data_IF_861008752058
#
_entry.id   IF_861008752058
#
_cell.length_a   1.000
_cell.length_b   1.000
_cell.length_c   1.000
_cell.angle_alpha   90.00
_cell.angle_beta   90.00
_cell.angle_gamma   90.00
#
_symmetry.space_group_name_H-M   'P 1'
#
loop_
_entity.id
_entity.type
_entity.pdbx_description
1 polymer ?
#
# COMPACT_ATOMS: atom_id res chain seq x y z
N UNK A 1 -1.69 -14.30 2.44
CA UNK A 1 -2.14 -15.32 3.67
C UNK A 1 -3.38 -14.18 4.49
N UNK A 2 -4.51 -14.66 5.15
CA UNK A 2 -4.85 -13.34 5.83
C UNK A 2 -4.90 -13.22 7.34
N UNK A 3 -4.67 -12.20 7.58
CA UNK A 3 -4.38 -11.48 9.00
C UNK A 3 -5.44 -12.12 9.74
N UNK A 4 -5.56 -12.28 10.99
CA UNK A 4 -6.47 -12.02 12.34
C UNK A 4 -6.33 -10.66 12.91
N UNK A 5 -7.59 -9.71 12.72
CA UNK A 5 -7.50 -8.55 13.43
C UNK A 5 -8.25 -8.35 15.05
N UNK A 6 -9.10 -9.09 14.79
CA UNK A 6 -10.06 -9.53 16.21
C UNK A 6 -9.18 -10.47 17.58
N UNK A 7 -9.31 -9.07 18.28
CA UNK A 7 -8.05 -9.71 19.46
C UNK A 7 -6.65 -9.67 19.20
N UNK A 8 -6.09 -9.43 17.84
CA UNK A 8 -4.72 -9.57 17.93
C UNK A 8 -3.65 -8.30 18.32
N UNK A 9 -2.97 -7.91 18.17
CA UNK A 9 -1.92 -7.41 19.12
C UNK A 9 -0.66 -7.12 17.54
N UNK A 10 -1.45 -5.92 17.26
CA UNK A 10 -0.26 -4.66 16.23
C UNK A 10 0.85 -4.52 17.09
N UNK A 11 1.76 -4.49 16.07
CA UNK A 11 2.92 -2.98 16.26
C UNK A 11 3.20 -2.57 14.85
N UNK A 12 3.98 -1.19 15.09
CA UNK A 12 4.54 -0.69 13.62
C UNK A 12 5.80 -0.32 13.61
N UNK A 13 6.50 -0.81 12.02
CA UNK A 13 8.28 -0.36 12.73
C UNK A 13 8.48 0.04 11.19
N UNK A 14 9.70 1.38 11.05
CA UNK A 14 9.74 1.86 9.78
C UNK A 14 8.65 3.10 9.14
N UNK A 15 9.07 3.32 8.13
CA UNK A 15 8.18 4.27 7.65
C UNK A 15 7.29 3.21 6.10
N UNK A 16 5.76 3.22 6.43
CA UNK A 16 4.90 2.60 6.06
C UNK A 16 4.79 3.52 4.38
N UNK A 17 4.39 2.70 3.07
CA UNK A 17 4.54 3.40 2.11
C UNK A 17 3.42 3.58 1.64
N UNK A 18 2.05 3.18 2.35
CA UNK A 18 0.57 3.18 1.63
C UNK A 18 -0.67 3.71 3.31
N UNK A 19 0.38 3.95 4.11
CA UNK A 19 -0.97 4.85 5.24
C UNK A 19 0.10 5.30 6.49
N UNK A 20 -0.31 6.18 6.62
CA UNK A 20 0.72 6.97 8.15
C UNK A 20 0.45 5.54 9.37
N UNK A 21 1.24 5.45 10.21
CA UNK A 21 1.06 4.99 11.26
C UNK A 21 -0.07 4.94 11.87
N UNK A 22 -0.40 6.04 12.49
CA UNK A 22 -1.86 6.56 12.84
C UNK A 22 -2.99 5.90 12.45
N UNK A 23 -3.19 5.91 11.06
CA UNK A 23 -3.95 5.45 10.12
C UNK A 23 -4.07 3.79 10.35
N UNK A 24 -2.97 3.29 9.92
CA UNK A 24 -2.68 2.03 10.56
C UNK A 24 -3.38 1.54 11.50
N UNK A 25 -2.84 2.26 12.73
CA UNK A 25 -3.30 1.59 14.34
C UNK A 25 -4.92 1.56 14.01
N UNK A 26 -5.77 2.53 13.25
CA UNK A 26 -6.95 2.95 13.31
C UNK A 26 -7.70 1.54 12.92
N UNK A 27 -7.09 1.26 11.65
CA UNK A 27 -7.39 0.57 11.06
C UNK A 27 -7.36 -0.81 11.42
N UNK A 28 -6.20 -1.51 12.81
CA UNK A 28 -6.26 -2.42 13.60
C UNK A 28 -7.62 -2.24 14.74
N UNK A 29 -7.87 -1.26 15.22
CA UNK A 29 -8.84 -0.87 16.61
C UNK A 29 -10.27 -1.26 15.63
N UNK A 30 -10.48 -0.13 14.16
CA UNK A 30 -11.94 -0.64 13.25
C UNK A 30 -11.81 -2.17 12.82
N UNK A 31 -11.63 -3.22 13.26
CA UNK A 31 -11.41 -4.32 13.41
C UNK A 31 -11.44 -5.30 14.43
N UNK A 32 -11.61 -4.88 15.28
CA UNK A 32 -11.57 -5.36 16.54
C UNK A 32 -9.85 -5.77 17.10
N UNK A 33 -8.96 -5.17 16.83
CA UNK A 33 -7.81 -5.28 17.25
C UNK A 33 -7.14 -4.15 18.13
N UNK A 34 -6.10 -4.41 18.40
CA UNK A 34 -4.92 -3.70 19.86
C UNK A 34 -4.00 -3.52 19.12
N UNK A 35 -3.30 -2.15 19.04
CA UNK A 35 -2.39 -1.70 18.83
C UNK A 35 -1.34 -1.25 20.11
N UNK A 36 0.17 -1.76 19.57
CA UNK A 36 0.68 -1.47 20.53
C UNK A 36 2.16 -0.65 20.32
N UNK A 37 2.92 0.06 20.63
CA UNK A 37 4.31 0.90 20.38
C UNK A 37 5.49 0.53 20.57
N UNK A 38 5.26 -0.69 20.83
CA UNK A 38 6.68 -1.24 22.01
C UNK A 38 6.73 -2.76 21.23
N UNK A 39 7.60 -3.63 21.18
CA UNK A 39 7.37 -5.01 21.03
C UNK A 39 7.90 -5.68 22.29
N UNK A 40 6.85 -6.65 22.65
CA UNK A 40 7.06 -7.35 23.90
C UNK A 40 6.19 -8.75 23.28
N UNK A 41 6.17 -9.60 24.54
CA UNK A 41 6.28 -11.06 24.48
C UNK A 41 4.26 -11.12 24.23
N UNK A 42 3.31 -9.58 24.56
CA UNK A 42 2.32 -10.25 24.19
C UNK A 42 2.02 -9.85 22.83
N UNK A 43 2.94 -9.05 22.30
CA UNK A 43 2.33 -8.50 20.92
C UNK A 43 2.51 -9.89 19.78
N UNK A 44 1.14 -9.68 18.67
CA UNK A 44 0.75 -11.08 17.60
C UNK A 44 1.69 -10.64 16.50
N UNK A 45 1.79 -9.65 16.01
CA UNK A 45 2.10 -9.17 14.60
C UNK A 45 3.16 -7.62 14.55
N UNK A 46 3.90 -8.04 14.57
CA UNK A 46 4.53 -6.90 13.81
C UNK A 46 4.64 -6.60 12.66
N UNK A 47 4.17 -5.26 11.95
CA UNK A 47 4.25 -4.66 10.65
C UNK A 47 5.37 -4.11 9.92
N UNK A 48 6.08 -4.22 9.17
CA UNK A 48 7.49 -3.37 9.03
C UNK A 48 6.74 -2.87 7.66
N UNK A 49 6.94 -1.71 7.98
CA UNK A 49 6.43 -0.87 6.72
C UNK A 49 8.10 -0.87 5.40
N UNK A 50 7.36 -0.56 4.17
CA UNK A 50 8.01 -0.83 2.85
C UNK A 50 9.02 0.44 2.40
N UNK A 51 8.45 1.41 3.12
CA UNK A 51 10.13 2.36 3.03
C UNK A 51 11.25 2.22 3.85
N UNK A 52 12.62 1.91 2.84
CA UNK A 52 13.56 1.51 3.84
C UNK A 52 13.90 2.84 4.55
N UNK A 53 14.61 2.16 5.89
CA UNK A 53 15.25 3.75 6.31
C UNK A 53 17.07 3.60 5.78
N UNK A 54 16.93 5.09 5.64
CA UNK A 54 18.30 5.41 5.71
C UNK A 54 19.80 4.62 6.01
N UNK A 55 19.87 4.10 7.29
CA UNK A 55 20.13 3.23 8.35
C UNK A 55 20.42 1.45 7.67
N UNK A 56 19.54 1.29 6.90
CA UNK A 56 18.98 -0.11 6.41
C UNK A 56 20.80 -0.94 5.48
N UNK A 57 21.61 0.26 4.95
CA UNK A 57 22.63 0.06 4.85
C UNK A 57 23.67 -1.42 5.38
N UNK A 58 23.87 -2.90 5.06
CA UNK A 58 24.60 -3.78 5.90
C UNK A 58 23.38 -4.64 6.54
N UNK A 59 22.27 -4.92 6.26
CA UNK A 59 21.21 -6.21 7.12
C UNK A 59 21.45 -6.29 8.06
N UNK A 60 21.56 -4.55 9.06
CA UNK A 60 21.03 -3.90 10.26
C UNK A 60 19.66 -3.51 10.47
N UNK A 61 18.89 -4.75 10.90
CA UNK A 61 17.64 -4.67 11.28
C UNK A 61 17.63 -4.00 12.39
N UNK A 62 16.63 -2.91 12.42
CA UNK A 62 16.66 -2.02 13.66
C UNK A 62 15.92 -2.72 14.61
N UNK A 63 16.22 -2.07 16.04
CA UNK A 63 16.15 -2.58 17.40
C UNK A 63 14.52 -3.60 17.85
N UNK A 64 13.68 -2.72 17.08
CA UNK A 64 11.78 -3.91 16.85
C UNK A 64 12.24 -4.52 16.34
N UNK A 65 12.89 -5.27 14.88
CA UNK A 65 13.11 -6.63 14.28
C UNK A 65 13.81 -7.33 14.83
N UNK A 66 14.86 -7.21 15.33
CA UNK A 66 15.81 -8.09 16.04
C UNK A 66 14.84 -8.43 17.37
N UNK A 67 14.40 -7.40 18.63
CA UNK A 67 13.49 -7.90 19.55
C UNK A 67 12.08 -9.18 19.24
N UNK A 68 11.58 -8.63 18.09
CA UNK A 68 10.76 -9.33 17.70
C UNK A 68 11.19 -10.71 16.67
N UNK A 69 12.38 -10.84 16.55
CA UNK A 69 12.64 -12.42 16.29
C UNK A 69 13.31 -13.21 17.34
N UNK A 70 13.85 -12.20 18.38
CA UNK A 70 14.39 -12.91 19.48
C UNK A 70 13.15 -13.37 20.21
N UNK A 71 11.56 -12.58 20.09
CA UNK A 71 10.87 -13.44 20.78
C UNK A 71 9.85 -14.03 19.88
N UNK A 72 9.72 -14.17 19.06
CA UNK A 72 9.66 -15.09 18.21
C UNK A 72 10.21 -16.55 17.84
N UNK A 73 11.67 -17.07 18.10
CA UNK A 73 12.20 -17.67 18.83
C UNK A 73 12.08 -18.47 20.02
N UNK A 74 11.36 -17.84 20.84
CA UNK A 74 11.59 -18.15 22.39
C UNK A 74 9.70 -18.35 22.41
N UNK A 75 8.81 -17.27 22.09
CA UNK A 75 7.16 -17.75 22.06
C UNK A 75 6.56 -17.65 21.15
N UNK A 76 7.01 -17.91 20.16
CA UNK A 76 6.47 -18.61 18.71
C UNK A 76 5.70 -17.27 17.83
N UNK A 77 5.76 -16.12 18.64
CA UNK A 77 5.40 -14.39 18.64
C UNK A 77 6.52 -13.36 18.89
N UNK A 78 6.16 -12.10 18.20
CA UNK A 78 5.21 -11.71 17.52
C UNK A 78 5.55 -12.07 15.79
N UNK A 79 5.08 -12.62 15.05
CA UNK A 79 5.34 -12.71 13.83
C UNK A 79 5.51 -11.51 13.26
N UNK A 80 6.69 -11.70 11.98
CA UNK A 80 6.88 -10.50 10.92
C UNK A 80 5.93 -10.33 9.96
N UNK A 81 5.39 -9.46 9.89
CA UNK A 81 4.42 -8.96 8.64
C UNK A 81 4.88 -7.89 8.07
N UNK A 82 5.02 -8.04 6.27
CA UNK A 82 5.28 -7.08 5.57
C UNK A 82 3.91 -6.13 5.24
N UNK A 83 4.21 -5.09 4.98
CA UNK A 83 3.08 -3.73 4.39
C UNK A 83 2.07 -4.62 3.81
N UNK A 84 2.82 -4.70 2.92
CA UNK A 84 1.64 -5.82 1.95
C UNK A 84 0.92 -6.56 2.19
N UNK A 85 1.05 -7.25 2.93
CA UNK A 85 0.39 -8.44 3.26
C UNK A 85 -0.62 -7.93 4.40
N UNK A 86 -0.35 -6.87 5.43
CA UNK A 86 -1.12 -5.93 5.99
C UNK A 86 -2.35 -5.39 4.85
N UNK A 87 -2.03 -4.72 3.79
CA UNK A 87 -3.14 -4.13 3.14
C UNK A 87 -3.79 -4.82 2.66
N UNK A 88 -2.96 -6.41 2.35
CA UNK A 88 -3.93 -7.41 1.67
C UNK A 88 -4.83 -7.68 2.53
N UNK A 89 -4.69 -7.46 3.84
CA UNK A 89 -5.77 -8.70 4.76
C UNK A 89 -6.50 -7.33 5.60
N UNK A 90 -6.52 -6.15 5.44
CA UNK A 90 -7.22 -4.62 5.79
C UNK A 90 -8.13 -5.02 4.59
N UNK A 91 -8.10 -4.87 3.25
CA UNK A 91 -8.69 -5.39 1.87
C UNK A 91 -9.51 -6.38 3.02
N UNK A 92 -9.21 -7.65 3.02
CA UNK A 92 -10.35 -8.89 3.10
C UNK A 92 -11.31 -9.51 4.48
N UNK A 93 -10.65 -8.52 5.69
CA UNK A 93 -11.62 -8.15 7.13
C UNK A 93 -12.43 -6.80 6.95
N UNK A 94 -13.42 -6.81 7.07
CA UNK A 94 -14.65 -6.10 7.11
C UNK A 94 -14.07 -5.34 8.42
N UNK A 95 -14.65 -3.79 8.55
CA UNK A 95 -14.53 -3.19 10.08
C UNK A 95 -15.69 -3.47 10.45
N UNK A 96 -15.76 -3.58 12.11
CA UNK A 96 -16.99 -4.65 12.48
C UNK A 96 -18.18 -3.34 12.76
N UNK A 97 -17.95 -1.67 12.96
CA UNK A 97 -18.53 -0.89 12.73
C UNK A 97 -18.35 0.46 11.67
N UNK A 98 -18.61 -0.04 10.55
CA UNK A 98 -18.68 0.20 9.36
C UNK A 98 -19.61 0.73 8.71
N UNK A 99 -21.03 0.79 9.86
CA UNK A 99 -22.04 1.78 9.40
C UNK A 99 -23.04 1.02 8.09
N UNK A 100 -23.73 1.37 7.55
CA UNK A 100 -24.62 1.35 6.70
C UNK A 100 -23.56 0.84 4.97
N UNK A 101 -23.49 -0.03 4.35
CA UNK A 101 -22.70 -0.39 2.76
C UNK A 101 -23.82 0.57 2.28
N UNK A 102 -23.41 1.39 1.58
CA UNK A 102 -23.86 2.86 0.48
C UNK A 102 -23.45 2.52 -0.52
N UNK A 103 -21.61 2.55 -0.48
CA UNK A 103 -20.73 2.11 -1.24
C UNK A 103 -19.81 1.17 -1.68
N UNK A 104 -19.33 0.92 -3.18
CA UNK A 104 -18.18 -0.09 -2.88
C UNK A 104 -17.29 0.86 -3.63
N UNK A 105 -15.82 0.41 -3.61
CA UNK A 105 -14.82 0.71 -3.37
C UNK A 105 -14.06 0.13 -4.61
N UNK A 106 -13.22 0.50 -5.58
CA UNK A 106 -12.30 -0.16 -6.65
C UNK A 106 -11.08 0.27 -6.12
N UNK A 107 -10.31 -0.64 -5.64
CA UNK A 107 -8.59 -0.60 -5.63
C UNK A 107 -7.92 -1.13 -6.91
N UNK A 108 -7.35 -0.66 -7.09
CA UNK A 108 -6.49 -1.12 -8.57
C UNK A 108 -4.77 -0.64 -8.38
N UNK A 109 -4.03 -1.84 -8.00
CA UNK A 109 -2.15 -1.54 -7.91
C UNK A 109 -1.57 -1.79 -9.44
N UNK A 110 -0.89 -0.65 -9.88
CA UNK A 110 -0.62 -0.82 -11.12
C UNK A 110 0.93 -0.34 -10.64
N UNK A 111 2.33 -1.50 -11.38
CA UNK A 111 3.63 -1.63 -11.03
C UNK A 111 4.13 -1.75 -12.10
N UNK A 112 5.38 -1.09 -12.46
CA UNK A 112 6.19 -0.93 -13.75
C UNK A 112 7.73 -0.67 -13.13
N UNK A 113 8.15 -0.55 -14.44
CA UNK A 113 9.94 -0.24 -14.34
C UNK A 113 9.98 0.32 -15.33
N UNK A 114 10.65 1.78 -14.86
CA UNK A 114 11.13 2.67 -15.74
C UNK A 114 12.77 2.69 -16.28
N UNK A 115 13.12 2.63 -17.50
CA UNK A 115 14.62 2.27 -17.54
C UNK A 115 14.91 3.98 -18.28
N UNK A 116 16.42 4.51 -17.32
CA UNK A 116 17.06 4.91 -17.50
C UNK A 116 16.37 6.57 -16.76
N UNK A 117 15.41 6.87 -16.38
CA UNK A 117 14.97 8.34 -15.54
C UNK A 117 14.49 8.57 -16.90
N UNK A 118 13.91 8.09 -17.97
CA UNK A 118 13.09 8.96 -19.38
C UNK A 118 12.33 10.05 -19.20
N UNK A 119 12.55 10.96 -18.91
CA UNK A 119 11.71 12.15 -18.95
C UNK A 119 10.46 12.36 -19.32
N UNK A 120 10.24 12.23 -21.15
CA UNK A 120 9.11 11.58 -21.53
C UNK A 120 8.32 10.61 -21.25
N UNK A 121 8.60 9.61 -20.51
CA UNK A 121 7.57 8.68 -20.33
C UNK A 121 7.59 9.30 -18.61
N UNK A 122 8.38 9.37 -18.21
CA UNK A 122 8.12 10.05 -16.44
C UNK A 122 6.78 11.31 -16.89
N UNK A 123 7.60 12.27 -17.74
CA UNK A 123 6.08 13.00 -17.71
C UNK A 123 4.73 12.68 -18.25
N UNK A 124 4.67 11.53 -19.21
CA UNK A 124 3.42 10.98 -19.86
C UNK A 124 2.73 10.12 -18.74
N UNK A 125 3.47 9.81 -17.40
CA UNK A 125 3.15 9.20 -16.76
C UNK A 125 2.06 9.76 -15.50
N UNK A 126 3.29 11.05 -15.24
CA UNK A 126 2.37 11.92 -14.52
C UNK A 126 1.16 12.79 -15.29
N UNK A 127 1.03 12.93 -16.66
CA UNK A 127 0.13 13.06 -17.13
C UNK A 127 -1.05 12.44 -17.13
N UNK A 128 -0.81 10.91 -16.95
CA UNK A 128 -2.01 10.06 -17.18
C UNK A 128 -2.47 10.12 -15.63
N UNK A 129 -1.67 9.76 -14.56
CA UNK A 129 -2.03 9.79 -13.41
C UNK A 129 -2.71 11.01 -13.17
N UNK A 130 -2.45 12.50 -13.37
CA UNK A 130 -3.10 13.58 -13.15
C UNK A 130 -4.63 13.84 -13.69
N UNK A 131 -4.36 12.86 -14.92
CA UNK A 131 -5.60 13.07 -15.69
C UNK A 131 -7.15 12.08 -15.04
N UNK A 132 -6.46 10.99 -15.00
CA UNK A 132 -7.27 9.64 -14.02
C UNK A 132 -7.74 10.08 -12.27
N UNK A 133 -7.17 10.99 -12.03
CA UNK A 133 -7.10 12.07 -10.53
C UNK A 133 -8.39 12.98 -10.84
N UNK A 134 -8.67 13.34 -11.72
CA UNK A 134 -8.92 14.97 -12.25
C UNK A 134 -10.51 14.53 -12.95
N UNK A 135 -10.12 13.64 -13.80
CA UNK A 135 -11.76 13.60 -14.67
C UNK A 135 -12.55 12.20 -14.63
N UNK A 136 -11.15 10.99 -13.95
CA UNK A 136 -12.17 9.81 -13.74
C UNK A 136 -12.69 9.35 -12.22
N UNK A 137 -12.50 10.37 -10.85
CA UNK A 137 -12.95 10.60 -9.69
C UNK A 137 -11.72 9.79 -9.07
N UNK A 138 -11.38 9.36 -9.68
CA UNK A 138 -10.19 8.49 -8.40
C UNK A 138 -9.44 9.21 -7.81
N UNK A 139 -8.99 8.05 -6.58
CA UNK A 139 -7.69 9.13 -5.54
C UNK A 139 -6.48 7.91 -5.90
N UNK A 140 -5.38 8.71 -6.59
CA UNK A 140 -3.68 8.31 -6.71
C UNK A 140 -3.27 8.51 -5.78
N UNK A 141 -2.79 7.41 -5.69
CA UNK A 141 -1.24 7.04 -5.14
C UNK A 141 -0.04 6.74 -5.64
N UNK A 142 1.40 7.52 -5.85
CA UNK A 142 2.07 7.28 -6.79
C UNK A 142 3.33 7.54 -6.22
N UNK A 143 4.69 5.98 -6.04
CA UNK A 143 5.72 6.64 -5.56
C UNK A 143 6.90 5.76 -6.48
N UNK A 144 8.07 6.25 -6.36
CA UNK A 144 9.13 5.70 -7.40
C UNK A 144 10.45 5.03 -6.34
N UNK A 145 10.41 4.30 -6.40
CA UNK A 145 11.93 3.89 -5.77
C UNK A 145 13.49 3.24 -7.10
N UNK A 146 14.25 3.27 -6.26
CA UNK A 146 15.58 2.82 -7.11
C UNK A 146 15.13 1.21 -7.75
N UNK A 147 14.94 0.81 -8.79
CA UNK A 147 14.75 -0.48 -8.99
C UNK A 147 15.80 -1.63 -8.68
N UNK A 148 16.70 -1.35 -8.15
CA UNK A 148 17.60 -1.92 -8.15
C UNK A 148 17.49 -2.48 -6.82
N UNK A 149 16.84 -2.04 -6.11
CA UNK A 149 16.41 -2.30 -4.60
C UNK A 149 15.64 -3.59 -4.78
N UNK A 150 15.24 -3.97 -5.39
CA UNK A 150 13.84 -5.10 -6.21
C UNK A 150 14.78 -5.98 -6.49
N UNK A 151 15.04 -5.51 -7.67
CA UNK A 151 15.19 -6.34 -9.11
C UNK A 151 17.03 -6.74 -9.24
N UNK A 152 17.52 -7.65 -9.41
CA UNK A 152 19.46 -7.74 -9.48
C UNK A 152 19.85 -7.64 -10.90
N UNK A 153 18.52 -7.28 -12.02
CA UNK A 153 19.04 -7.21 -12.95
C UNK A 153 18.14 -5.98 -13.49
N UNK A 154 18.06 -4.97 -12.40
CA UNK A 154 17.77 -3.57 -13.04
C UNK A 154 18.97 -2.15 -12.48
N UNK A 155 18.98 -1.98 -13.82
CA UNK A 155 20.05 -0.46 -14.06
C UNK A 155 20.40 0.63 -12.76
N UNK A 156 21.54 0.74 -12.33
CA UNK A 156 21.65 1.69 -11.05
C UNK A 156 20.66 2.42 -11.55
N UNK A 157 20.12 3.03 -12.63
CA UNK A 157 19.20 4.72 -12.61
C UNK A 157 17.99 4.25 -13.10
N UNK A 158 17.65 2.98 -13.05
CA UNK A 158 15.87 2.41 -13.09
C UNK A 158 15.21 2.96 -12.24
N UNK A 159 13.99 3.31 -12.54
CA UNK A 159 13.00 3.11 -11.63
C UNK A 159 11.60 2.22 -11.57
N UNK A 160 11.53 1.73 -10.21
CA UNK A 160 10.09 0.86 -10.04
C UNK A 160 8.91 1.66 -9.51
N UNK A 161 8.29 2.09 -10.17
CA UNK A 161 6.99 2.60 -9.89
C UNK A 161 5.92 2.33 -9.72
N UNK A 162 5.34 2.06 -8.34
CA UNK A 162 3.73 1.64 -7.94
C UNK A 162 3.05 3.07 -7.56
N UNK A 163 2.05 2.43 -8.36
CA UNK A 163 0.63 3.37 -8.53
C UNK A 163 -0.32 2.77 -8.39
N UNK A 164 -1.54 3.47 -7.20
CA UNK A 164 -2.75 3.01 -6.46
C UNK A 164 -3.81 4.13 -6.91
N UNK A 165 -4.92 3.29 -7.79
CA UNK A 165 -5.98 4.10 -7.90
C UNK A 165 -7.24 3.80 -6.72
N UNK A 166 -7.59 4.33 -6.25
CA UNK A 166 -9.02 4.24 -5.66
C UNK A 166 -10.08 5.10 -6.27
N UNK A 167 -11.16 4.35 -6.17
CA UNK A 167 -12.64 4.99 -6.52
C UNK A 167 -13.77 4.17 -5.77
N UNK A 168 -14.49 5.41 -5.63
CA UNK A 168 -15.65 4.68 -4.60
C UNK A 168 -16.42 4.65 -6.02
N UNK A 169 -17.66 3.64 -5.80
CA UNK A 169 -18.56 3.50 -6.63
C UNK A 169 -19.78 3.10 -6.19
N UNK A 170 -21.16 3.27 -6.64
CA UNK A 170 -22.32 2.49 -6.72
C UNK A 170 -21.78 1.47 -6.47
N UNK A 171 -23.06 0.50 -5.54
CA UNK A 171 -22.90 -1.00 -5.14
C UNK A 171 -22.87 -2.12 -6.21
N UNK A 172 -24.36 -1.27 -7.73
CA UNK A 172 -24.30 -1.84 -8.65
C UNK A 172 -23.64 -1.79 -9.96
N UNK A 173 -22.37 -0.99 -9.46
CA UNK A 173 -21.45 -0.70 -10.31
C UNK A 173 -20.20 -1.45 -11.01
N UNK A 174 -19.60 -1.78 -12.16
CA UNK A 174 -18.68 -2.95 -12.31
C UNK A 174 -17.33 -2.09 -12.79
N UNK A 175 -16.45 -2.64 -11.98
CA UNK A 175 -15.02 -1.78 -12.31
C UNK A 175 -14.11 -2.30 -13.69
N UNK A 176 -14.82 -3.22 -14.59
CA UNK A 176 -14.31 -3.20 -15.92
C UNK A 176 -14.11 -2.11 -16.44
N UNK A 177 -14.95 -0.81 -16.85
CA UNK A 177 -14.58 0.06 -17.33
C UNK A 177 -13.47 1.06 -16.90
N UNK A 178 -13.27 1.50 -15.22
CA UNK A 178 -12.23 2.25 -14.82
C UNK A 178 -11.19 1.34 -14.62
N UNK A 179 -11.45 0.00 -14.30
CA UNK A 179 -9.99 -0.36 -14.53
C UNK A 179 -9.51 -0.25 -16.12
N UNK A 180 -9.85 -0.96 -17.40
CA UNK A 180 -9.43 -0.92 -18.54
C UNK A 180 -8.91 0.74 -18.85
N UNK A 181 -9.78 1.83 -18.30
CA UNK A 181 -9.35 2.94 -18.26
C UNK A 181 -8.02 3.06 -17.80
N UNK A 182 -7.59 2.78 -16.71
CA UNK A 182 -6.48 2.85 -16.11
C UNK A 182 -4.94 1.66 -17.08
N UNK A 183 -5.75 0.52 -17.33
CA UNK A 183 -4.81 -0.05 -17.76
C UNK A 183 -4.22 0.50 -19.69
N UNK A 184 -5.57 0.67 -19.92
CA UNK A 184 -5.20 1.47 -21.70
C UNK A 184 -4.31 2.70 -21.34
N UNK A 185 -4.65 3.33 -20.36
CA UNK A 185 -3.83 4.88 -20.06
C UNK A 185 -2.45 4.51 -20.08
N UNK A 186 -1.83 3.32 -19.19
CA UNK A 186 -0.18 2.91 -18.99
C UNK A 186 -0.31 2.22 -20.30
N UNK A 187 -0.79 1.52 -20.87
CA UNK A 187 -0.38 0.64 -21.98
C UNK A 187 -0.14 1.02 -23.28
N UNK A 188 -0.66 3.03 -23.10
CA UNK A 188 -0.11 3.41 -24.62
C UNK A 188 1.06 4.14 -24.18
N UNK A 189 1.56 4.57 -22.98
CA UNK A 189 3.15 5.01 -22.70
C UNK A 189 4.34 3.52 -23.29
N UNK A 190 5.22 4.34 -23.95
CA UNK A 190 6.00 3.46 -24.70
C UNK A 190 7.21 2.91 -24.53
N UNK A 191 7.36 3.05 -23.20
CA UNK A 191 8.43 2.43 -22.21
C UNK A 191 7.84 1.78 -20.69
N UNK A 192 6.29 2.07 -20.58
CA UNK A 192 5.55 1.11 -19.31
C UNK A 192 5.38 0.04 -19.70
N UNK A 193 5.81 -1.22 -19.44
CA UNK A 193 5.58 -2.36 -19.48
C UNK A 193 5.19 -2.91 -17.88
N UNK A 194 3.71 -2.95 -17.33
CA UNK A 194 3.07 -2.98 -16.05
C UNK A 194 2.22 -4.04 -15.72
N UNK A 195 1.99 -4.65 -14.64
CA UNK A 195 1.53 -5.55 -13.77
C UNK A 195 0.84 -4.99 -12.88
N UNK A 196 -0.83 -5.23 -13.71
CA UNK A 196 -1.84 -4.86 -12.72
C UNK A 196 -2.05 -5.64 -11.46
N UNK A 197 -2.64 -5.32 -10.10
CA UNK A 197 -3.25 -6.05 -9.47
C UNK A 197 -4.41 -5.33 -8.77
N UNK A 198 -5.68 -6.16 -8.81
CA UNK A 198 -7.36 -5.09 -8.20
C UNK A 198 -7.62 -6.05 -7.39
N UNK A 199 -8.57 -5.44 -7.03
CA UNK A 199 -9.88 -6.04 -6.08
C UNK A 199 -10.64 -4.75 -6.03
N UNK A 200 -12.29 -5.15 -5.97
CA UNK A 200 -13.41 -4.92 -5.38
C UNK A 200 -13.55 -5.47 -3.87
N UNK A 201 -14.28 -4.20 -3.25
CA UNK A 201 -15.35 -4.41 -2.23
C UNK A 201 -16.39 -3.58 -1.77
N UNK A 202 -17.38 -3.91 -1.36
CA UNK A 202 -18.65 -3.10 -1.13
C UNK A 202 -18.25 -2.93 0.36
N UNK A 203 -18.02 -2.26 1.03
CA UNK A 203 -17.87 -1.35 2.37
C UNK A 203 -18.90 -0.50 2.96
N UNK A 204 -18.78 -0.36 4.21
CA UNK A 204 -19.80 0.40 4.85
C UNK A 204 -19.07 2.02 5.11
N UNK A 205 -19.51 3.22 5.14
CA UNK A 205 -19.26 4.98 5.16
C UNK A 205 -17.97 4.86 5.80
N UNK A 206 -18.06 4.02 6.91
CA UNK A 206 -17.76 4.70 8.25
C UNK A 206 -15.25 3.86 8.30
N UNK A 207 -14.91 3.59 7.91
CA UNK A 207 -13.63 3.20 7.57
C UNK A 207 -12.45 3.23 6.44
N UNK A 208 -12.95 2.86 5.26
CA UNK A 208 -11.42 2.28 4.58
C UNK A 208 -11.19 3.60 3.47
N UNK A 209 -13.27 4.01 3.11
CA UNK A 209 -13.42 4.84 2.34
C UNK A 209 -12.39 6.51 2.81
N UNK A 210 -12.63 6.80 4.19
CA UNK A 210 -12.09 8.27 4.84
C UNK A 210 -10.60 7.98 4.76
N UNK A 211 -9.94 6.82 5.02
CA UNK A 211 -8.35 6.63 4.81
C UNK A 211 -8.04 6.79 3.57
N UNK A 212 -8.37 6.79 2.23
CA UNK A 212 -7.77 6.80 0.99
C UNK A 212 -8.36 8.19 0.62
N UNK A 213 -9.19 8.95 1.54
CA UNK A 213 -9.09 10.38 1.13
C UNK A 213 -8.24 11.38 1.87
N UNK A 214 -7.82 10.66 2.86
CA UNK A 214 -6.53 11.47 3.78
C UNK A 214 -5.50 10.93 4.01
N UNK A 215 -4.79 10.21 3.40
CA UNK A 215 -3.51 10.23 2.76
C UNK A 215 -3.15 11.19 2.02
N UNK A 216 -2.06 11.78 2.11
CA UNK A 216 -1.58 12.84 2.11
C UNK A 216 -1.06 12.93 0.37
N UNK A 217 -1.53 12.93 -0.54
CA UNK A 217 -1.39 12.79 -1.89
C UNK A 217 -0.40 14.08 -2.23
N UNK A 218 0.89 13.53 -2.36
CA UNK A 218 1.67 14.29 -2.74
C UNK A 218 2.94 13.61 -3.37
N UNK A 219 3.04 14.73 -4.45
CA UNK A 219 4.17 14.74 -5.37
C UNK A 219 4.24 13.67 -6.49
N UNK A 220 3.86 13.61 -7.45
CA UNK A 220 3.58 12.27 -8.83
C UNK A 220 4.90 11.77 -8.74
N UNK A 221 6.10 12.47 -9.22
CA UNK A 221 7.86 11.67 -8.70
C UNK A 221 8.75 12.79 -8.11
N UNK A 222 8.71 13.08 -6.66
CA UNK A 222 9.53 13.69 -6.41
C UNK A 222 10.66 12.56 -5.84
N UNK A 223 11.61 12.58 -6.96
CA UNK A 223 12.72 11.70 -6.59
C UNK A 223 13.18 11.72 -8.32
N UNK A 224 13.21 12.92 -9.66
CA UNK A 224 14.16 13.42 -10.13
C UNK A 224 15.62 13.75 -9.99
#
# INVERSE_FOLDING_TARGET
>A
MDLKFEDQKYCFTGTLANLKRSQAQREVRAREGLTYNTVNERLDYLVVGSIPSPHWKHGDYGSKIQKARELFKEHGKPRLVAESEFMHSLASVLPTDSGDIDEKILVVNYKFIINQRDSESIKAIEEHIQKTEKEAGFHVYADTYPAAMFSENAGPDDLKVECRFVKKMPLDATAEAPLAAIEKGFEAIPAVDGESHWFERSEGTATFVRLLEEIPGKNYLRAL
#
